data_IF_347174115115
#
_entry.id   IF_347174115115
#
_cell.length_a   1.000
_cell.length_b   1.000
_cell.length_c   1.000
_cell.angle_alpha   90.00
_cell.angle_beta   90.00
_cell.angle_gamma   90.00
#
_symmetry.space_group_name_H-M   'P 1'
#
loop_
_entity.id
_entity.type
_entity.pdbx_description
1 polymer ?
#
# COMPACT_ATOMS: atom_id res chain seq x y z
N UNK A 1 11.22 -1.66 -2.81
CA UNK A 1 10.81 -1.11 -2.22
C UNK A 1 10.82 -0.89 -0.61
N UNK A 2 12.04 -1.22 -0.21
CA UNK A 2 12.49 -1.86 0.91
C UNK A 2 11.48 -1.82 2.31
N UNK A 3 10.55 -0.45 1.98
CA UNK A 3 9.47 -0.11 3.02
C UNK A 3 8.25 -1.34 3.14
N UNK A 4 7.77 -2.25 1.54
CA UNK A 4 6.76 -2.88 0.97
C UNK A 4 7.29 -4.40 1.16
N UNK A 5 8.56 -4.75 1.69
CA UNK A 5 9.12 -5.95 2.14
C UNK A 5 8.47 -6.29 3.43
N UNK A 6 8.35 -5.15 4.27
CA UNK A 6 7.99 -5.38 5.85
C UNK A 6 6.72 -6.33 6.04
N UNK A 7 5.84 -5.77 4.52
CA UNK A 7 4.34 -6.55 4.31
C UNK A 7 3.88 -7.63 3.65
N UNK A 8 5.15 -8.36 2.86
CA UNK A 8 5.34 -9.35 2.62
C UNK A 8 5.07 -10.58 2.87
N UNK A 9 3.88 -11.51 2.65
CA UNK A 9 3.83 -12.79 3.13
C UNK A 9 2.98 -12.46 4.10
N UNK A 10 1.88 -11.39 4.15
CA UNK A 10 0.46 -11.17 5.53
C UNK A 10 -0.46 -10.90 4.38
N UNK A 11 -1.78 -11.19 4.85
CA UNK A 11 -3.06 -10.82 4.47
C UNK A 11 -3.29 -9.76 4.76
N UNK A 12 -3.58 -8.88 3.71
CA UNK A 12 -4.86 -7.60 4.02
C UNK A 12 -5.82 -7.76 3.29
N UNK A 13 -6.87 -6.50 4.00
CA UNK A 13 -8.12 -6.08 3.15
C UNK A 13 -7.46 -5.25 1.67
N UNK A 14 -7.91 -5.71 0.54
CA UNK A 14 -8.04 -4.27 -0.76
C UNK A 14 -8.71 -3.50 0.05
N UNK A 15 -7.97 -2.12 0.11
CA UNK A 15 -9.37 -0.90 0.53
C UNK A 15 -9.89 -0.05 -0.57
N UNK A 16 -8.70 -0.11 -1.85
CA UNK A 16 -9.32 0.42 -2.95
C UNK A 16 -8.48 0.19 -3.94
N UNK A 17 -9.01 0.03 -5.53
CA UNK A 17 -8.60 -0.37 -6.93
C UNK A 17 -8.04 1.33 -7.06
N UNK A 18 -6.92 1.11 -7.96
CA UNK A 18 -6.58 2.26 -8.30
C UNK A 18 -6.43 2.34 -9.89
N UNK A 19 -7.12 3.15 -10.42
CA UNK A 19 -6.77 3.20 -12.09
C UNK A 19 -6.06 4.21 -12.67
N UNK A 20 -6.40 5.56 -12.24
CA UNK A 20 -5.81 6.98 -12.06
C UNK A 20 -5.02 7.19 -11.14
N UNK A 21 -4.12 7.97 -11.34
CA UNK A 21 -3.35 8.69 -10.68
C UNK A 21 -3.00 10.33 -10.47
N UNK A 22 -2.94 11.25 -10.31
CA UNK A 22 -2.26 12.51 -10.62
C UNK A 22 -0.67 12.21 -9.88
N UNK A 23 0.02 12.99 -10.50
CA UNK A 23 1.42 13.12 -10.45
C UNK A 23 1.45 14.65 -9.36
N UNK A 24 1.66 14.67 -8.28
CA UNK A 24 2.05 15.82 -7.31
C UNK A 24 2.92 17.11 -8.14
N UNK A 25 4.48 16.36 -8.41
CA UNK A 25 5.11 17.57 -8.87
C UNK A 25 4.55 18.22 -10.45
N UNK A 26 3.99 17.68 -11.04
CA UNK A 26 3.22 17.84 -12.40
C UNK A 26 2.18 18.00 -12.65
N UNK A 27 1.42 17.74 -11.61
CA UNK A 27 -0.64 17.81 -11.90
C UNK A 27 -0.75 16.98 -12.48
N UNK A 28 0.04 16.39 -13.51
CA UNK A 28 -0.70 15.24 -14.59
C UNK A 28 -1.43 14.12 -14.25
N UNK A 29 -1.93 13.92 -15.15
CA UNK A 29 -3.34 12.36 -14.81
C UNK A 29 -2.70 11.31 -15.32
N UNK A 30 -2.40 10.31 -15.11
CA UNK A 30 -2.04 9.40 -15.48
C UNK A 30 -2.47 7.99 -15.15
N UNK A 31 -3.22 7.28 -16.04
CA UNK A 31 -3.94 5.83 -16.18
C UNK A 31 -2.76 4.96 -16.23
N UNK A 32 -2.89 4.07 -15.07
CA UNK A 32 -2.22 3.01 -14.67
C UNK A 32 -2.48 1.70 -15.84
N UNK A 33 -1.77 1.19 -16.51
CA UNK A 33 -1.53 0.14 -17.42
C UNK A 33 -1.82 -1.42 -17.03
N UNK A 34 -1.58 -1.42 -15.38
CA UNK A 34 -1.96 -2.32 -14.76
C UNK A 34 -2.33 -2.12 -13.33
N UNK A 35 -3.26 -3.45 -13.18
CA UNK A 35 -4.34 -3.81 -12.10
C UNK A 35 -3.56 -3.19 -10.63
N UNK A 36 -3.70 -2.09 -10.19
CA UNK A 36 -3.42 -1.66 -8.80
C UNK A 36 -4.25 -1.66 -7.79
N UNK A 37 -3.73 -2.02 -7.04
CA UNK A 37 -4.74 -2.07 -5.68
C UNK A 37 -3.87 -1.23 -3.84
N UNK A 38 -4.57 -0.47 -3.26
CA UNK A 38 -4.21 -0.14 -1.87
C UNK A 38 -4.62 -0.87 -1.27
N UNK A 39 -3.55 -1.24 -0.15
CA UNK A 39 -3.79 -2.42 1.21
C UNK A 39 -4.75 -1.88 2.26
N UNK A 40 -5.23 -2.13 3.21
CA UNK A 40 -6.09 -1.47 4.21
C UNK A 40 -4.79 -1.61 5.01
N UNK A 41 -4.53 -0.41 5.70
CA UNK A 41 -3.23 -0.47 6.91
C UNK A 41 -1.63 -0.14 6.54
N UNK A 42 -1.70 -0.47 5.44
CA UNK A 42 -0.62 -0.65 4.27
C UNK A 42 -0.05 0.82 3.45
N UNK A 43 0.69 1.11 4.10
CA UNK A 43 1.37 2.76 4.22
C UNK A 43 2.59 2.91 4.40
N UNK A 44 3.86 3.62 3.74
CA UNK A 44 4.94 4.30 4.10
C UNK A 44 4.64 4.71 5.12
N UNK A 45 6.03 4.82 6.30
CA UNK A 45 6.05 5.00 7.74
C UNK A 45 6.76 5.91 7.71
N UNK A 46 7.60 6.30 6.50
CA UNK A 46 8.58 7.30 6.59
C UNK A 46 10.05 7.43 6.92
N UNK A 47 10.27 6.12 7.73
CA UNK A 47 11.47 5.93 8.41
C UNK A 47 12.49 5.66 7.25
N UNK A 48 12.75 6.04 6.09
CA UNK A 48 13.49 5.39 4.53
C UNK A 48 13.54 6.66 4.20
N UNK A 49 12.43 7.83 4.87
CA UNK A 49 12.78 8.97 3.96
C UNK A 49 12.61 10.30 4.72
N UNK A 50 13.67 10.18 5.38
CA UNK A 50 14.00 11.23 6.89
C UNK A 50 13.13 11.62 8.00
N UNK A 51 12.18 10.57 8.00
CA UNK A 51 10.74 10.52 8.96
C UNK A 51 9.64 10.74 8.53
N UNK A 52 9.61 11.25 6.89
CA UNK A 52 8.27 11.69 6.10
C UNK A 52 6.82 11.62 6.93
N UNK A 53 6.29 12.39 6.96
CA UNK A 53 4.88 12.21 7.84
C UNK A 53 3.72 11.68 6.88
N UNK A 54 4.24 11.77 5.71
CA UNK A 54 2.90 11.81 4.29
C UNK A 54 2.14 10.51 4.36
N UNK A 55 2.76 9.78 5.25
CA UNK A 55 1.76 8.09 5.35
C UNK A 55 1.10 7.85 3.78
N UNK A 56 2.06 7.78 2.54
CA UNK A 56 1.48 7.76 1.79
C UNK A 56 1.22 5.96 0.91
N UNK A 57 0.39 6.10 0.49
CA UNK A 57 -0.06 4.32 -0.12
C UNK A 57 1.02 3.85 -0.82
N UNK A 58 1.25 2.62 -0.54
CA UNK A 58 1.49 1.43 -1.30
C UNK A 58 1.07 1.48 -2.79
N UNK A 59 1.56 1.32 -3.79
CA UNK A 59 1.03 0.53 -4.93
C UNK A 59 1.30 -0.53 -5.09
N UNK A 60 0.57 -1.83 -4.89
CA UNK A 60 0.57 -3.17 -5.01
C UNK A 60 -0.63 -3.58 -6.33
N UNK A 61 0.64 -4.34 -7.61
CA UNK A 61 -0.21 -4.46 -8.75
C UNK A 61 -0.61 -5.96 -8.41
N UNK A 62 -1.86 -6.05 -8.80
CA UNK A 62 -2.42 -7.63 -8.56
C UNK A 62 -1.63 -8.75 -8.78
N UNK A 63 -1.00 -8.79 -9.74
CA UNK A 63 -0.16 -9.46 -10.31
C UNK A 63 1.03 -9.94 -8.91
N UNK A 64 1.19 -9.08 -8.13
CA UNK A 64 2.35 -9.42 -6.98
C UNK A 64 0.96 -10.34 -5.78
N UNK A 65 -0.21 -9.92 -5.80
CA UNK A 65 -0.70 -10.35 -4.65
C UNK A 65 -1.34 -11.94 -5.05
N UNK A 66 -1.34 -12.86 -4.25
CA UNK A 66 -2.31 -13.49 -4.27
C UNK A 66 -3.77 -13.69 -3.26
N UNK A 67 -4.91 -14.05 -4.04
CA UNK A 67 -6.12 -14.09 -3.24
C UNK A 67 -6.23 -14.79 -2.20
N UNK A 68 -6.51 -14.11 -1.02
CA UNK A 68 -6.66 -14.96 0.30
C UNK A 68 -8.00 -15.90 0.16
N UNK A 69 -8.34 -16.82 1.04
CA UNK A 69 -9.85 -17.30 1.23
C UNK A 69 -10.18 -16.78 1.76
N UNK A 70 -11.92 -16.05 1.51
CA UNK A 70 -12.83 -15.36 1.95
C UNK A 70 -13.05 -15.52 3.61
N UNK A 71 -12.53 -16.75 4.07
CA UNK A 71 -12.96 -17.19 5.28
C UNK A 71 -11.08 -16.72 6.52
N UNK A 72 -10.68 -16.47 5.69
CA UNK A 72 -9.04 -16.40 6.57
C UNK A 72 -9.07 -15.33 7.11
N UNK A 73 -9.25 -15.30 8.23
CA UNK A 73 -9.55 -13.48 9.50
C UNK A 73 -8.01 -12.96 8.85
N UNK A 74 -8.80 -11.99 8.11
CA UNK A 74 -6.94 -10.96 7.77
C UNK A 74 -6.46 -10.99 9.77
N UNK A 75 -5.05 -11.04 9.93
CA UNK A 75 -4.29 -10.99 10.92
C UNK A 75 -4.57 -9.48 11.37
N UNK A 76 -4.99 -9.60 12.48
CA UNK A 76 -5.02 -7.62 12.99
C UNK A 76 -3.64 -7.00 13.11
N UNK A 77 -3.42 -6.34 12.09
CA UNK A 77 -2.27 -5.75 12.07
C UNK A 77 -1.69 -4.69 12.95
N UNK A 78 -0.90 -5.15 14.38
CA UNK A 78 -0.50 -3.98 14.86
C UNK A 78 0.21 -3.68 13.91
N UNK A 79 -0.56 -2.53 13.36
CA UNK A 79 0.25 -0.66 12.61
C UNK A 79 1.13 -0.53 13.41
N UNK A 80 2.56 -0.11 12.53
CA UNK A 80 3.51 0.35 13.17
C UNK A 80 2.77 1.64 13.75
N UNK A 81 2.60 1.93 15.09
CA UNK A 81 2.31 3.15 16.05
C UNK A 81 2.99 3.98 15.52
N UNK A 82 2.90 5.12 14.86
CA UNK A 82 3.58 6.33 14.82
C UNK A 82 4.15 6.88 16.16
N UNK A 83 5.68 6.76 15.97
CA UNK A 83 6.24 7.25 16.95
C UNK A 83 5.48 8.81 16.84
N UNK A 84 5.51 9.58 18.08
CA UNK A 84 4.92 10.32 18.34
C UNK A 84 6.25 11.67 18.78
#
# INVERSE_FOLDING_TARGET
>A
MPEMESYSGRVFRVFKTVEVIKLESTGEVRRLKSPTVFLEGVYCNGERHEGCDRSCFHFWREAWLERADPQEPGIPQSLPLRPA
#
